data_IF_287889208090
#
_entry.id   IF_287889208090
#
_cell.length_a   1.000
_cell.length_b   1.000
_cell.length_c   1.000
_cell.angle_alpha   90.00
_cell.angle_beta   90.00
_cell.angle_gamma   90.00
#
_symmetry.space_group_name_H-M   'P 1'
#
loop_
_entity.id
_entity.type
_entity.pdbx_description
1 polymer ?
#
# COMPACT_ATOMS: atom_id res chain seq x y z
N UNK A 1 -8.35 -18.56 7.90
CA UNK A 1 -8.33 -19.44 6.66
C UNK A 1 -9.76 -20.05 6.43
N UNK A 2 -10.17 -19.50 5.23
CA UNK A 2 -11.64 -20.13 4.72
C UNK A 2 -11.75 -21.40 4.10
N UNK A 3 -11.92 -22.67 4.04
CA UNK A 3 -12.11 -23.51 3.59
C UNK A 3 -12.97 -23.52 2.33
N UNK A 4 -14.73 -23.23 3.05
CA UNK A 4 -15.85 -22.95 2.25
C UNK A 4 -16.59 -21.87 2.73
N UNK A 5 -17.50 -21.50 1.51
CA UNK A 5 -18.30 -19.66 1.75
C UNK A 5 -19.29 -20.27 2.94
N UNK A 6 -19.72 -21.57 2.24
CA UNK A 6 -21.07 -22.29 3.14
C UNK A 6 -20.33 -22.74 4.36
N UNK A 7 -19.10 -22.62 5.19
CA UNK A 7 -18.62 -23.19 6.53
C UNK A 7 -18.23 -22.36 7.32
N UNK A 8 -19.09 -21.00 7.24
CA UNK A 8 -18.77 -19.68 8.20
C UNK A 8 -19.92 -20.08 9.79
N UNK A 9 -18.90 -20.66 10.59
CA UNK A 9 -19.99 -20.85 12.09
C UNK A 9 -19.13 -19.95 12.95
N UNK A 10 -19.66 -18.91 14.03
CA UNK A 10 -19.59 -18.66 14.85
C UNK A 10 -18.91 -19.67 16.06
N UNK A 11 -18.15 -19.62 16.24
CA UNK A 11 -17.16 -19.62 17.22
C UNK A 11 -16.24 -19.17 18.67
N UNK A 12 -16.24 -20.10 19.88
CA UNK A 12 -15.81 -19.76 20.99
C UNK A 12 -14.72 -20.21 21.81
N UNK A 13 -13.32 -19.31 21.37
CA UNK A 13 -12.24 -19.82 21.93
C UNK A 13 -12.17 -20.43 23.79
N UNK A 14 -12.22 -21.30 23.92
CA UNK A 14 -12.53 -21.99 25.36
C UNK A 14 -11.56 -21.77 26.05
N UNK A 15 -11.53 -21.68 27.50
CA UNK A 15 -10.17 -21.42 28.45
C UNK A 15 -9.10 -22.79 28.31
N UNK A 16 -9.58 -24.16 27.54
CA UNK A 16 -8.24 -24.89 27.13
C UNK A 16 -8.01 -24.67 25.57
N UNK A 17 -8.46 -23.57 25.19
CA UNK A 17 -7.58 -22.89 23.91
C UNK A 17 -8.53 -24.16 22.61
N UNK A 18 -9.56 -24.75 22.72
CA UNK A 18 -10.32 -25.36 21.69
C UNK A 18 -11.32 -24.45 21.20
N UNK A 19 -11.73 -24.81 19.72
CA UNK A 19 -12.69 -23.80 19.31
C UNK A 19 -14.33 -24.76 19.88
N UNK A 20 -14.91 -24.19 20.04
CA UNK A 20 -16.58 -24.58 20.02
C UNK A 20 -17.35 -23.80 19.70
N UNK A 21 -18.29 -24.18 18.19
CA UNK A 21 -17.95 -25.47 17.73
C UNK A 21 -16.46 -25.65 17.40
N UNK A 22 -16.15 -27.16 16.47
CA UNK A 22 -14.78 -26.88 16.16
C UNK A 22 -14.85 -26.36 14.62
N UNK A 23 -13.64 -25.81 14.33
CA UNK A 23 -13.52 -25.07 12.51
C UNK A 23 -14.11 -25.99 11.49
N UNK A 24 -14.92 -26.00 10.93
CA UNK A 24 -15.65 -26.65 9.80
C UNK A 24 -14.59 -26.77 8.89
N UNK A 25 -13.13 -27.38 8.95
CA UNK A 25 -12.00 -27.35 7.77
C UNK A 25 -12.10 -28.65 7.11
N UNK A 26 -13.44 -29.35 7.02
CA UNK A 26 -13.62 -29.95 6.04
C UNK A 26 -13.59 -30.99 4.91
N UNK A 27 -13.62 -29.58 4.09
CA UNK A 27 -13.32 -29.34 2.70
C UNK A 27 -12.43 -28.29 2.18
N UNK A 28 -11.02 -28.01 2.50
CA UNK A 28 -10.07 -27.32 2.35
C UNK A 28 -9.79 -27.10 0.46
N UNK A 29 -10.31 -27.89 -0.21
CA UNK A 29 -9.54 -28.86 -1.40
C UNK A 29 -10.12 -27.72 -2.28
N UNK A 30 -11.06 -26.72 -2.47
CA UNK A 30 -11.48 -25.51 -3.31
C UNK A 30 -11.67 -24.36 -2.22
N UNK A 31 -10.72 -23.89 -1.69
CA UNK A 31 -11.73 -22.78 -1.13
C UNK A 31 -11.89 -21.70 -2.15
N UNK A 32 -12.61 -20.68 -1.13
CA UNK A 32 -13.28 -19.37 -2.09
C UNK A 32 -11.95 -18.59 -2.65
N UNK A 33 -12.25 -18.77 -3.92
CA UNK A 33 -11.18 -17.28 -4.16
C UNK A 33 -11.32 -16.13 -4.07
N UNK A 34 -10.86 -15.40 -4.00
CA UNK A 34 -10.57 -13.99 -3.52
C UNK A 34 -10.88 -12.97 -4.75
N UNK A 35 -11.27 -11.97 -4.55
CA UNK A 35 -11.77 -10.99 -5.70
C UNK A 35 -11.92 -9.79 -5.12
N UNK A 36 -12.16 -8.59 -6.10
CA UNK A 36 -12.18 -7.18 -6.12
C UNK A 36 -13.49 -7.01 -6.34
N UNK A 37 -14.13 -5.83 -5.84
CA UNK A 37 -15.52 -5.95 -6.43
C UNK A 37 -15.57 -4.46 -5.94
N UNK A 38 -16.42 -3.39 -6.86
CA UNK A 38 -16.82 -1.91 -6.52
C UNK A 38 -17.82 -2.15 -5.60
N UNK A 39 -17.56 -0.86 -4.63
CA UNK A 39 -19.03 -0.46 -3.50
C UNK A 39 -18.71 0.73 -3.62
N UNK A 40 -20.38 1.39 -3.50
CA UNK A 40 -20.37 2.60 -3.47
C UNK A 40 -19.75 3.31 -1.55
N UNK A 41 -18.51 4.34 -2.06
CA UNK A 41 -18.47 4.97 -0.56
C UNK A 41 -17.75 6.15 -0.68
N UNK A 42 -18.68 6.97 -0.85
CA UNK A 42 -18.58 8.75 -0.80
C UNK A 42 -17.06 9.11 -0.11
N UNK A 43 -16.35 8.66 0.59
CA UNK A 43 -15.11 8.49 1.38
C UNK A 43 -14.27 8.47 0.11
N UNK A 44 -14.21 8.21 -1.16
CA UNK A 44 -13.29 7.64 -2.37
C UNK A 44 -13.65 8.96 -3.72
N UNK A 45 -12.53 10.06 -3.63
CA UNK A 45 -13.32 11.06 -4.77
C UNK A 45 -13.48 10.10 -6.65
N UNK A 46 -12.85 8.73 -6.37
CA UNK A 46 -12.96 7.80 -7.63
C UNK A 46 -14.12 7.09 -7.22
N UNK A 47 -13.31 5.43 -7.70
CA UNK A 47 -14.27 4.32 -7.39
C UNK A 47 -13.16 3.31 -6.57
N UNK A 48 -14.57 3.18 -5.37
CA UNK A 48 -13.84 2.48 -4.55
C UNK A 48 -14.02 0.98 -4.58
N UNK A 49 -13.04 0.29 -4.63
CA UNK A 49 -12.92 -1.42 -4.48
C UNK A 49 -12.60 -1.96 -3.47
N UNK A 50 -13.74 -3.22 -2.98
CA UNK A 50 -12.83 -3.94 -1.47
C UNK A 50 -12.43 -4.91 -2.27
N UNK A 51 -11.80 -5.67 -1.26
CA UNK A 51 -10.29 -6.72 -1.72
C UNK A 51 -10.97 -7.81 -1.06
N UNK A 52 -11.04 -8.91 -0.82
CA UNK A 52 -11.47 -9.88 0.37
C UNK A 52 -12.02 -11.18 -0.36
N UNK A 53 -12.97 -11.72 0.31
CA UNK A 53 -13.77 -13.01 0.17
C UNK A 53 -15.38 -12.57 0.41
N UNK A 54 -15.74 -12.69 -0.84
CA UNK A 54 -17.82 -13.17 -0.99
C UNK A 54 -17.65 -14.92 -0.14
N UNK A 55 -18.51 -14.28 0.85
CA UNK A 55 -19.18 -15.58 1.63
C UNK A 55 -20.55 -15.80 1.23
N UNK A 56 -21.46 -15.07 0.80
CA UNK A 56 -22.94 -15.40 1.06
C UNK A 56 -22.66 -14.01 0.04
N UNK A 57 -24.58 -13.54 -0.72
CA UNK A 57 -24.91 -12.58 -1.32
C UNK A 57 -24.65 -11.38 -0.17
N UNK A 58 -24.62 -11.51 1.31
CA UNK A 58 -25.15 -10.68 2.15
C UNK A 58 -23.64 -10.47 2.57
N UNK A 59 -22.71 -11.46 2.73
CA UNK A 59 -21.69 -11.29 3.51
C UNK A 59 -20.44 -11.73 3.13
N UNK A 60 -19.44 -10.21 3.05
CA UNK A 60 -18.28 -10.31 2.56
C UNK A 60 -17.40 -10.50 3.46
N UNK A 61 -15.94 -10.85 3.99
CA UNK A 61 -14.74 -10.98 4.52
C UNK A 61 -13.65 -9.72 4.28
N UNK A 62 -13.79 -8.95 4.20
CA UNK A 62 -12.95 -7.89 3.62
C UNK A 62 -11.43 -7.40 4.41
N UNK A 63 -10.92 -7.46 3.64
CA UNK A 63 -9.19 -7.34 4.09
C UNK A 63 -8.56 -5.81 3.74
N UNK A 64 -9.35 -5.04 2.74
CA UNK A 64 -8.93 -3.64 2.10
C UNK A 64 -9.83 -3.36 1.59
N UNK A 65 -9.72 -2.17 1.58
CA UNK A 65 -10.66 -1.42 0.42
C UNK A 65 -9.62 0.05 -0.39
N UNK A 66 -9.72 0.08 -1.35
CA UNK A 66 -8.94 0.67 -2.43
C UNK A 66 -9.70 2.05 -3.10
N UNK A 67 -8.82 2.94 -2.89
CA UNK A 67 -9.79 3.89 -3.79
C UNK A 67 -8.90 4.30 -5.29
N UNK A 68 -9.71 3.77 -5.97
CA UNK A 68 -8.65 3.47 -7.26
C UNK A 68 -9.43 4.21 -8.53
N UNK A 69 -8.75 4.74 -9.10
CA UNK A 69 -8.34 5.60 -10.87
C UNK A 69 -8.80 4.82 -11.78
N UNK A 70 -9.57 4.05 -12.44
CA UNK A 70 -9.48 2.90 -13.61
C UNK A 70 -8.36 3.78 -14.68
N UNK A 71 -9.11 4.61 -15.21
CA UNK A 71 -8.56 5.39 -16.04
C UNK A 71 -7.14 5.93 -16.34
N UNK A 72 -6.62 6.76 -14.81
CA UNK A 72 -5.10 7.19 -14.59
C UNK A 72 -4.46 5.91 -14.45
N UNK A 73 -5.25 4.53 -14.20
CA UNK A 73 -4.45 3.19 -13.56
C UNK A 73 -4.02 3.69 -11.95
N UNK A 74 -4.60 4.57 -10.69
CA UNK A 74 -3.70 5.16 -9.75
C UNK A 74 -4.50 4.62 -8.56
N UNK A 75 -3.99 3.93 -7.50
CA UNK A 75 -4.40 4.03 -6.56
C UNK A 75 -4.00 5.05 -5.50
N UNK A 76 -5.08 5.95 -5.01
CA UNK A 76 -5.23 7.15 -4.32
C UNK A 76 -4.52 6.39 -3.16
N UNK A 77 -5.66 5.75 -2.33
CA UNK A 77 -5.41 4.95 -0.87
C UNK A 77 -5.66 4.07 -0.65
N UNK A 78 -5.38 3.26 0.10
CA UNK A 78 -5.90 1.89 0.74
C UNK A 78 -6.26 1.88 1.95
N UNK A 79 -7.43 1.34 2.69
CA UNK A 79 -7.72 1.32 3.93
C UNK A 79 -8.13 -0.22 4.27
N UNK A 80 -7.07 -0.21 5.68
CA UNK A 80 -7.25 -1.79 5.84
C UNK A 80 -7.16 -1.77 7.37
N UNK A 81 -7.62 -2.78 8.12
CA UNK A 81 -7.49 -3.21 9.02
C UNK A 81 -6.00 -3.92 9.55
N UNK A 82 -5.11 -3.81 10.66
CA UNK A 82 -4.10 -4.65 11.14
C UNK A 82 -4.53 -5.54 12.22
N UNK A 83 -4.10 -6.52 12.57
CA UNK A 83 -3.81 -7.20 13.53
C UNK A 83 -2.76 -7.88 14.34
N UNK A 84 -2.73 -8.23 15.52
CA UNK A 84 -1.70 -9.44 15.48
C UNK A 84 -1.55 -10.14 15.52
N UNK A 85 -0.24 -10.74 14.70
CA UNK A 85 -0.35 -12.16 13.94
C UNK A 85 1.12 -12.69 14.32
N UNK A 86 0.87 -13.63 15.55
CA UNK A 86 2.47 -14.18 16.38
C UNK A 86 3.03 -15.20 15.42
N UNK A 87 2.30 -16.23 14.78
CA UNK A 87 2.60 -16.75 13.71
C UNK A 87 2.22 -17.08 12.52
N UNK A 88 3.18 -15.70 11.48
CA UNK A 88 2.44 -15.53 10.11
C UNK A 88 3.16 -16.66 9.21
N UNK A 89 2.27 -17.00 7.88
CA UNK A 89 2.63 -17.52 7.27
C UNK A 89 3.87 -17.52 6.92
N UNK A 90 4.35 -18.06 5.92
CA UNK A 90 5.77 -17.91 4.91
C UNK A 90 5.11 -16.64 3.41
N UNK A 91 6.07 -15.88 3.40
CA UNK A 91 5.50 -15.05 1.99
C UNK A 91 5.26 -15.72 0.99
N UNK A 92 3.99 -15.27 0.39
CA UNK A 92 3.79 -16.17 -1.13
C UNK A 92 5.05 -15.64 -2.09
N UNK A 93 4.56 -16.18 -3.27
CA UNK A 93 5.83 -16.06 -4.48
C UNK A 93 4.25 -14.54 -4.96
N UNK A 94 5.32 -13.99 -5.37
CA UNK A 94 4.75 -12.61 -6.12
C UNK A 94 4.16 -12.89 -7.38
N UNK A 95 3.08 -13.09 -7.09
CA UNK A 95 2.06 -13.05 -8.53
C UNK A 95 1.23 -11.71 -8.21
N UNK A 96 1.10 -10.71 -8.83
CA UNK A 96 0.11 -9.46 -9.14
C UNK A 96 -0.79 -9.99 -10.60
N UNK A 97 -1.92 -9.69 -9.92
CA UNK A 97 -3.10 -9.91 -10.78
C UNK A 97 -3.43 -8.21 -10.76
N UNK A 98 -4.61 -8.27 -12.08
CA UNK A 98 -5.09 -7.11 -12.26
C UNK A 98 -6.64 -7.19 -11.92
N UNK A 99 -6.95 -7.82 -11.74
CA UNK A 99 -8.51 -8.34 -11.60
C UNK A 99 -9.63 -7.92 -12.14
N UNK A 100 -8.81 -7.73 -14.03
CA UNK A 100 -9.97 -7.27 -14.52
C UNK A 100 -10.33 -5.97 -14.08
N UNK A 101 -9.78 -5.56 -13.11
CA UNK A 101 -9.99 -3.76 -12.83
C UNK A 101 -9.39 -3.31 -14.26
N UNK A 102 -7.71 -3.34 -14.39
CA UNK A 102 -6.76 -3.02 -15.66
C UNK A 102 -6.72 -4.03 -16.32
N UNK A 103 -6.04 -3.81 -17.97
CA UNK A 103 -5.85 -4.79 -18.83
C UNK A 103 -4.48 -5.34 -18.51
N UNK A 104 -4.34 -6.53 -19.27
CA UNK A 104 -2.88 -7.17 -18.90
C UNK A 104 -1.95 -6.35 -19.47
N UNK A 105 -1.91 -5.91 -20.49
CA UNK A 105 -1.29 -4.51 -21.22
C UNK A 105 -0.90 -2.98 -20.50
N UNK A 106 -1.70 -2.93 -19.66
CA UNK A 106 -1.70 -2.09 -18.68
C UNK A 106 -1.27 -2.48 -17.65
N UNK A 107 -1.23 -3.52 -17.00
CA UNK A 107 -0.50 -4.08 -15.78
C UNK A 107 1.29 -4.09 -15.71
N UNK A 108 1.51 -3.91 -17.42
CA UNK A 108 2.71 -4.17 -17.76
C UNK A 108 4.01 -3.31 -17.62
N UNK A 109 3.30 -1.51 -17.43
CA UNK A 109 3.90 -0.32 -17.13
C UNK A 109 4.90 -0.67 -16.12
N UNK A 110 4.92 -1.70 -15.18
CA UNK A 110 6.08 -2.21 -13.89
C UNK A 110 7.61 -2.49 -14.69
N UNK A 111 7.42 -2.75 -16.24
CA UNK A 111 8.40 -3.88 -16.45
C UNK A 111 9.58 -2.72 -17.13
N UNK A 112 10.99 -3.03 -16.52
CA UNK A 112 12.78 -2.05 -16.49
C UNK A 112 12.37 -1.30 -18.08
N UNK A 113 12.16 -2.22 -19.02
CA UNK A 113 12.21 -2.00 -20.68
C UNK A 113 11.34 -1.00 -20.81
N UNK A 114 9.86 -1.25 -20.42
CA UNK A 114 9.56 0.12 -20.34
C UNK A 114 9.50 1.31 -19.78
N UNK A 115 9.88 1.41 -18.75
CA UNK A 115 9.88 2.45 -17.53
C UNK A 115 11.45 3.05 -18.57
N UNK A 116 12.14 2.60 -18.76
CA UNK A 116 13.42 2.53 -19.46
C UNK A 116 12.73 3.66 -20.89
N UNK A 117 12.08 3.06 -21.46
CA UNK A 117 11.67 3.21 -23.03
C UNK A 117 10.80 5.18 -22.16
N UNK A 118 9.76 4.90 -21.63
CA UNK A 118 8.94 6.13 -21.20
C UNK A 118 9.63 7.12 -20.40
N UNK A 119 11.15 6.94 -19.72
CA UNK A 119 11.89 7.84 -19.24
C UNK A 119 12.51 8.35 -19.99
N UNK A 120 12.90 8.00 -21.44
CA UNK A 120 14.02 8.57 -22.52
C UNK A 120 12.87 9.50 -23.34
N UNK A 121 11.54 9.04 -23.77
CA UNK A 121 10.61 9.82 -24.41
C UNK A 121 10.42 10.85 -23.24
N UNK A 122 10.21 11.21 -22.01
CA UNK A 122 9.34 12.23 -21.25
C UNK A 122 10.86 12.75 -20.53
N UNK A 123 12.17 12.43 -20.60
CA UNK A 123 13.43 13.50 -19.66
C UNK A 123 14.24 13.48 -21.11
N UNK A 124 13.85 12.64 -21.72
CA UNK A 124 15.23 13.16 -23.17
C UNK A 124 16.05 11.99 -22.83
N UNK A 125 16.83 12.00 -24.19
CA UNK A 125 17.42 10.72 -24.83
C UNK A 125 18.70 10.69 -23.21
N UNK A 126 19.15 11.57 -22.93
CA UNK A 126 20.16 11.82 -22.38
C UNK A 126 20.00 11.57 -20.31
N UNK A 127 18.90 11.41 -20.35
CA UNK A 127 18.20 11.14 -18.81
C UNK A 127 18.95 9.87 -18.09
N UNK A 128 19.84 10.42 -16.74
CA UNK A 128 20.14 9.52 -16.10
C UNK A 128 19.89 8.73 -15.14
N UNK A 129 18.13 8.90 -15.01
CA UNK A 129 17.37 8.52 -13.52
C UNK A 129 17.15 6.95 -13.69
N UNK A 130 17.13 6.30 -15.74
CA UNK A 130 17.07 5.03 -15.14
C UNK A 130 18.22 4.60 -16.49
N UNK A 131 19.24 4.38 -16.11
CA UNK A 131 20.40 3.87 -17.04
C UNK A 131 20.23 2.97 -18.04
N UNK A 132 19.50 1.36 -18.02
CA UNK A 132 19.36 0.57 -18.37
C UNK A 132 17.77 -0.13 -18.67
N UNK A 133 17.43 -0.57 -19.95
CA UNK A 133 16.70 -1.38 -19.91
C UNK A 133 16.23 -2.39 -19.06
N UNK A 134 17.02 -2.76 -18.36
CA UNK A 134 17.37 -4.07 -17.41
C UNK A 134 17.04 -3.34 -16.00
N UNK A 135 17.23 -2.34 -15.94
CA UNK A 135 17.15 -1.45 -14.55
C UNK A 135 15.47 -1.37 -13.90
N UNK A 136 15.58 -2.36 -12.75
CA UNK A 136 14.41 -2.39 -12.00
C UNK A 136 14.47 -1.24 -11.12
N UNK A 137 13.87 -0.05 -11.44
CA UNK A 137 14.16 0.90 -10.44
C UNK A 137 13.33 0.84 -9.25
N UNK A 138 11.69 0.81 -10.32
CA UNK A 138 10.30 0.91 -9.44
C UNK A 138 9.92 -0.41 -8.34
N UNK A 139 9.93 -1.08 -7.53
CA UNK A 139 9.01 -1.62 -7.17
C UNK A 139 7.32 -1.31 -7.49
N UNK A 140 6.15 -2.58 -7.14
CA UNK A 140 5.05 -2.45 -6.84
C UNK A 140 5.01 -2.40 -5.24
N UNK A 141 5.09 -0.96 -4.98
CA UNK A 141 4.78 -0.57 -3.49
C UNK A 141 3.32 -1.03 -2.65
N UNK A 142 3.53 -1.83 -2.23
CA UNK A 142 1.80 -2.16 -1.48
C UNK A 142 1.73 -0.68 -0.42
N UNK A 143 -0.03 -0.87 -0.94
CA UNK A 143 -0.48 -0.08 0.41
C UNK A 143 -0.73 -0.64 1.58
N UNK A 144 -1.59 -1.37 1.09
CA UNK A 144 -1.94 -2.87 2.42
C UNK A 144 -0.94 -4.01 2.15
N UNK A 145 0.35 -3.79 2.77
CA UNK A 145 1.38 -4.92 2.99
C UNK A 145 0.71 -6.26 2.98
N UNK A 146 1.62 -7.01 2.35
CA UNK A 146 1.20 -8.74 2.37
C UNK A 146 1.08 -8.82 4.24
N UNK A 147 2.63 -8.67 4.75
CA UNK A 147 2.74 -9.20 6.12
C UNK A 147 1.92 -8.25 6.93
N UNK A 148 0.91 -7.85 6.85
CA UNK A 148 0.03 -7.44 7.69
C UNK A 148 -1.26 -8.54 8.12
N UNK A 149 -1.02 -9.38 7.31
CA UNK A 149 -1.92 -10.70 6.64
C UNK A 149 -1.48 -11.85 6.94
N UNK A 150 -1.99 -12.23 8.56
CA UNK A 150 -1.58 -13.47 9.25
C UNK A 150 -1.41 -14.53 8.41
N UNK A 151 -2.67 -15.20 7.08
CA UNK A 151 -2.61 -16.22 6.62
C UNK A 151 -2.21 -15.92 4.90
N UNK A 152 -1.60 -17.21 4.24
CA UNK A 152 -0.90 -16.69 2.91
C UNK A 152 -2.24 -16.84 2.02
N UNK A 153 -3.34 -16.80 1.81
CA UNK A 153 -4.14 -16.91 1.30
C UNK A 153 -4.85 -15.06 1.25
N UNK A 154 -4.60 -14.36 2.49
CA UNK A 154 -4.51 -13.36 2.49
C UNK A 154 -3.65 -12.55 2.24
N UNK A 155 -2.70 -12.62 2.56
CA UNK A 155 -0.69 -12.12 1.78
C UNK A 155 -1.48 -12.18 0.23
N UNK A 156 -1.99 -13.06 -0.52
CA UNK A 156 -1.87 -13.63 -2.06
C UNK A 156 -3.15 -12.11 -2.23
N UNK A 157 -3.90 -11.87 -1.29
CA UNK A 157 -5.29 -10.38 -1.93
C UNK A 157 -4.07 -9.32 -1.82
N UNK A 158 -3.16 -9.18 -0.98
CA UNK A 158 -2.73 -8.04 -1.17
C UNK A 158 -1.56 -7.39 -2.20
N UNK A 159 -1.29 -8.58 -3.21
CA UNK A 159 -0.62 -8.63 -4.69
C UNK A 159 -1.63 -8.02 -5.63
N UNK A 160 -2.48 -7.16 -5.48
CA UNK A 160 -3.45 -6.62 -6.32
C UNK A 160 -3.06 -5.13 -7.41
N UNK A 161 -2.66 -5.18 -8.29
CA UNK A 161 -2.71 -3.49 -9.06
C UNK A 161 -3.09 -2.42 -8.34
N UNK A 162 -4.50 -2.78 -8.02
CA UNK A 162 -5.52 -1.45 -6.78
C UNK A 162 -4.84 -1.38 -5.87
N UNK A 163 -3.76 -2.08 -5.44
CA UNK A 163 -3.04 -1.99 -4.13
C UNK A 163 -1.93 -1.93 -3.89
N UNK A 164 -1.36 -1.13 -5.24
CA UNK A 164 0.08 -0.70 -5.79
C UNK A 164 0.46 0.74 -6.00
N UNK A 165 1.71 1.55 -5.76
CA UNK A 165 2.21 2.59 -6.37
C UNK A 165 2.84 2.09 -7.01
N UNK A 166 3.97 3.26 -7.42
CA UNK A 166 5.28 3.14 -8.02
C UNK A 166 5.95 3.79 -7.28
N UNK A 167 6.88 2.79 -6.36
CA UNK A 167 7.99 3.29 -5.24
C UNK A 167 9.43 2.57 -5.86
N UNK A 168 10.55 3.46 -5.69
CA UNK A 168 11.75 3.52 -5.67
C UNK A 168 11.83 2.17 -4.90
N UNK A 169 12.99 1.40 -5.33
CA UNK A 169 13.39 0.13 -4.54
C UNK A 169 14.12 0.47 -3.43
N UNK A 170 14.85 1.27 -3.07
CA UNK A 170 15.28 1.43 -1.94
C UNK A 170 14.56 1.82 -1.19
N UNK A 171 13.90 2.74 -1.68
CA UNK A 171 12.83 3.73 -0.62
C UNK A 171 11.85 2.07 0.06
N UNK A 172 11.42 1.08 -0.92
CA UNK A 172 10.38 0.58 -0.56
C UNK A 172 10.97 -0.80 0.62
N UNK A 173 12.33 -1.03 -0.03
CA UNK A 173 12.78 -2.02 1.24
C UNK A 173 13.81 -1.54 2.18
N UNK A 174 13.99 -0.06 2.63
CA UNK A 174 14.82 0.57 3.46
C UNK A 174 13.32 1.25 4.77
N UNK A 175 13.42 2.37 4.26
CA UNK A 175 12.80 3.39 5.60
C UNK A 175 10.87 3.09 5.70
N UNK A 176 10.52 2.72 4.26
CA UNK A 176 9.40 2.59 4.20
C UNK A 176 8.97 1.26 4.77
N UNK A 177 9.81 -0.36 4.31
CA UNK A 177 9.65 -1.32 5.65
C UNK A 177 9.68 -1.48 6.79
N UNK A 178 11.02 -0.27 7.21
CA UNK A 178 11.11 -0.08 8.94
C UNK A 178 9.80 0.62 9.44
N UNK A 179 9.01 1.36 8.51
CA UNK A 179 7.91 1.61 9.22
C UNK A 179 6.92 0.81 9.35
N UNK A 180 6.73 -0.06 8.33
CA UNK A 180 5.30 -0.89 7.86
C UNK A 180 6.17 -2.04 8.99
N UNK A 181 7.40 -2.17 9.50
CA UNK A 181 7.78 -3.33 10.44
C UNK A 181 7.29 -2.77 11.96
N UNK A 182 7.63 -1.55 11.91
CA UNK A 182 7.42 -0.73 13.58
C UNK A 182 5.80 -1.00 13.87
N UNK A 183 5.03 -0.33 12.72
CA UNK A 183 3.60 -0.94 13.19
C UNK A 183 3.54 -1.94 13.51
N UNK A 184 3.38 -3.13 12.57
CA UNK A 184 3.53 -4.54 12.90
C UNK A 184 3.95 -5.01 14.26
N UNK A 185 5.04 -4.13 14.85
CA UNK A 185 5.62 -4.52 16.21
C UNK A 185 4.80 -4.05 17.56
N UNK A 186 4.08 -2.78 16.94
CA UNK A 186 3.07 -2.41 17.98
C UNK A 186 1.68 -3.46 18.55
N UNK A 187 1.29 -4.06 17.50
CA UNK A 187 0.31 -5.41 17.44
C UNK A 187 0.98 -6.53 18.09
N UNK A 188 2.30 -6.86 17.63
CA UNK A 188 2.64 -8.02 17.97
C UNK A 188 3.28 -8.09 19.54
N UNK A 189 3.45 -6.96 19.85
CA UNK A 189 3.71 -6.48 21.27
C UNK A 189 3.06 -6.09 21.98
N UNK A 190 1.39 -6.05 22.08
CA UNK A 190 0.17 -5.95 22.37
C UNK A 190 -0.04 -4.30 22.95
N UNK A 191 0.71 -3.41 22.67
CA UNK A 191 0.78 -2.11 22.58
C UNK A 191 -0.51 -2.02 21.73
N UNK A 192 -1.18 -2.45 20.85
CA UNK A 192 -2.71 -2.56 20.20
C UNK A 192 -3.23 -3.84 19.98
N UNK A 193 -4.40 -4.05 19.98
CA UNK A 193 -5.00 -4.72 19.76
C UNK A 193 -5.65 -5.14 18.62
N UNK A 194 -5.99 -3.68 17.54
CA UNK A 194 -5.90 -3.31 15.96
C UNK A 194 -5.99 -2.13 15.99
N UNK A 195 -5.20 -2.35 14.73
CA UNK A 195 -4.98 -0.93 14.10
C UNK A 195 -5.78 -0.45 12.63
N UNK A 196 -6.22 0.83 12.55
CA UNK A 196 -7.29 0.96 11.25
C UNK A 196 -5.82 1.99 10.71
N UNK A 197 -5.51 1.36 9.22
CA UNK A 197 -4.31 1.94 8.62
C UNK A 197 -4.76 2.54 7.89
N UNK A 198 -4.12 3.66 6.76
CA UNK A 198 -4.78 4.10 5.85
C UNK A 198 -3.33 4.59 5.00
N UNK A 199 -2.96 4.07 3.65
CA UNK A 199 -1.83 4.35 2.98
C UNK A 199 -2.14 4.76 1.33
N UNK A 200 -1.42 5.78 1.26
CA UNK A 200 -2.04 6.53 -0.50
C UNK A 200 -0.18 7.12 -1.07
N UNK A 201 -0.49 7.53 -1.88
CA UNK A 201 0.53 8.30 -2.56
C UNK A 201 -0.12 10.09 -2.92
N UNK A 202 0.82 11.43 -2.96
CA UNK A 202 0.44 12.41 -2.81
C UNK A 202 1.17 13.37 -3.80
N UNK A 203 1.01 13.72 -4.90
CA UNK A 203 1.41 14.86 -6.04
C UNK A 203 1.98 13.75 -7.07
N UNK A 204 2.45 14.00 -7.77
CA UNK A 204 2.96 13.24 -8.98
C UNK A 204 4.66 13.65 -8.69
N UNK A 205 5.92 12.79 -8.46
CA UNK A 205 6.57 12.73 -8.47
C UNK A 205 7.20 13.56 -10.05
N UNK A 206 8.59 14.44 -9.87
CA UNK A 206 9.03 15.58 -11.03
C UNK A 206 10.19 14.78 -10.85
N UNK A 207 10.97 15.28 -12.51
CA UNK A 207 12.61 15.13 -12.69
C UNK A 207 12.53 16.19 -13.70
N UNK A 208 13.98 16.96 -13.76
CA UNK A 208 14.75 17.70 -14.84
C UNK A 208 14.37 16.56 -16.36
N UNK A 209 13.38 17.31 -17.40
CA UNK A 209 14.45 16.78 -18.53
C UNK A 209 16.10 17.15 -18.51
N UNK A 210 16.35 15.89 -19.69
CA UNK A 210 18.09 15.96 -19.38
C UNK A 210 18.85 17.20 -20.65
N UNK A 211 18.20 17.80 -21.23
CA UNK A 211 18.47 18.76 -22.40
C UNK A 211 18.05 20.30 -21.77
N UNK A 212 16.55 20.78 -21.16
CA UNK A 212 16.03 21.84 -21.01
C UNK A 212 16.06 22.26 -19.88
N UNK A 213 16.37 20.88 -18.90
CA UNK A 213 16.06 21.31 -17.06
C UNK A 213 14.81 21.22 -16.30
N UNK A 214 13.87 21.47 -17.35
CA UNK A 214 12.18 21.66 -16.55
C UNK A 214 12.43 20.21 -16.29
N UNK A 215 11.40 20.49 -15.17
CA UNK A 215 10.73 19.45 -14.35
C UNK A 215 9.82 19.18 -14.66
N UNK A 216 10.00 17.59 -15.31
CA UNK A 216 8.73 16.88 -15.86
C UNK A 216 7.91 16.08 -14.89
N UNK A 217 6.41 15.75 -15.09
CA UNK A 217 6.00 14.95 -14.49
C UNK A 217 6.21 13.17 -14.81
N UNK A 218 6.22 12.73 -13.44
CA UNK A 218 6.96 11.44 -14.10
C UNK A 218 5.69 10.50 -14.00
N UNK A 219 5.58 9.05 -15.37
CA UNK A 219 4.32 8.42 -14.90
C UNK A 219 4.98 7.38 -15.45
N UNK A 220 4.74 5.91 -15.58
CA UNK A 220 5.30 5.02 -15.82
C UNK A 220 4.62 4.48 -17.01
N UNK A 221 3.25 5.05 -17.60
CA UNK A 221 2.90 5.21 -18.96
C UNK A 221 2.75 6.82 -19.47
N UNK A 222 3.15 7.06 -19.81
CA UNK A 222 3.06 8.74 -20.20
C UNK A 222 1.90 8.79 -21.18
N UNK A 223 1.07 10.00 -21.38
CA UNK A 223 1.17 11.04 -20.37
C UNK A 223 0.65 11.34 -19.07
N UNK A 224 -0.34 10.12 -18.33
CA UNK A 224 -0.89 10.57 -16.96
C UNK A 224 -1.48 8.93 -16.80
N UNK A 225 -0.96 8.31 -16.92
CA UNK A 225 -1.16 6.72 -16.63
C UNK A 225 -0.13 5.95 -15.57
N UNK A 226 -0.51 5.25 -14.07
CA UNK A 226 0.27 5.26 -13.22
C UNK A 226 1.57 6.33 -12.72
N UNK A 227 0.69 7.45 -12.26
CA UNK A 227 1.98 8.15 -11.64
C UNK A 227 2.89 7.67 -11.01
N UNK A 228 4.04 8.01 -10.73
CA UNK A 228 5.12 7.66 -9.19
C UNK A 228 4.45 8.97 -8.10
N UNK A 229 4.02 8.48 -7.60
CA UNK A 229 3.85 9.74 -5.99
C UNK A 229 5.15 10.21 -5.84
N UNK A 230 5.32 11.47 -5.53
CA UNK A 230 6.29 12.56 -4.95
C UNK A 230 6.38 11.96 -3.60
N UNK A 231 4.86 11.69 -2.74
CA UNK A 231 4.91 11.42 -1.19
C UNK A 231 4.01 10.01 -1.21
N UNK A 232 4.43 9.57 -0.18
CA UNK A 232 3.65 8.01 0.63
C UNK A 232 3.45 8.53 1.48
N UNK A 233 2.10 8.08 1.81
CA UNK A 233 1.34 8.95 3.25
C UNK A 233 1.13 7.21 3.97
N UNK A 234 1.36 7.23 5.16
CA UNK A 234 0.69 6.15 6.05
C UNK A 234 0.24 6.82 7.29
N UNK A 235 -0.83 6.84 7.59
CA UNK A 235 -2.32 7.20 9.17
C UNK A 235 -2.41 5.82 9.88
N UNK A 236 -2.04 5.92 10.67
CA UNK A 236 -2.08 4.41 11.79
C UNK A 236 -3.32 5.40 13.17
N UNK A 237 -4.42 4.39 13.34
CA UNK A 237 -5.38 4.84 14.32
C UNK A 237 -5.73 3.71 15.34
N UNK A 238 -6.11 3.85 16.43
CA UNK A 238 -6.13 2.71 17.28
C UNK A 238 -8.01 2.50 17.43
N UNK A 239 -8.50 3.46 17.36
CA UNK A 239 -10.32 3.37 17.42
C UNK A 239 -9.95 4.33 18.76
N UNK A 240 -8.96 4.43 19.58
CA UNK A 240 -8.73 4.43 20.87
C UNK A 240 -8.76 6.19 21.42
N UNK A 241 -7.99 6.66 20.44
CA UNK A 241 -7.48 7.96 20.25
C UNK A 241 -6.09 8.33 20.09
N UNK A 242 -5.29 7.27 20.22
CA UNK A 242 -3.70 7.48 19.55
C UNK A 242 -3.72 7.21 17.73
N UNK A 243 -3.12 8.35 17.48
CA UNK A 243 -3.12 8.53 16.05
C UNK A 243 -1.70 8.88 15.48
N UNK A 244 -1.19 8.34 14.60
CA UNK A 244 -0.20 8.59 13.46
C UNK A 244 -0.02 8.90 12.87
N UNK A 245 0.97 9.80 11.77
CA UNK A 245 0.89 10.15 10.80
C UNK A 245 2.53 10.07 9.95
N UNK A 246 2.60 9.93 8.80
CA UNK A 246 4.29 9.04 8.62
C UNK A 246 4.36 9.49 6.86
N UNK A 247 4.93 10.66 6.62
CA UNK A 247 4.97 11.01 5.13
C UNK A 247 6.46 10.10 4.44
N UNK A 248 7.13 9.94 3.70
CA UNK A 248 8.08 9.50 2.78
C UNK A 248 8.51 10.15 1.87
N UNK A 249 9.24 10.71 1.02
CA UNK A 249 9.73 11.60 -0.18
C UNK A 249 10.04 10.30 -0.94
N UNK A 250 9.22 10.19 -2.30
CA UNK A 250 9.61 8.97 -2.99
C UNK A 250 9.98 9.77 -4.16
N UNK A 251 11.96 10.07 -3.69
CA UNK A 251 12.54 10.39 -4.77
C UNK A 251 13.93 10.08 -4.15
N UNK A 252 14.44 8.55 -4.75
CA UNK A 252 16.22 9.03 -4.32
C UNK A 252 17.36 10.06 -4.96
N UNK A 253 16.86 10.63 -6.19
CA UNK A 253 17.69 11.55 -6.81
C UNK A 253 18.03 12.61 -6.40
N UNK A 254 16.90 13.76 -5.34
CA UNK A 254 16.94 14.91 -5.17
C UNK A 254 18.45 14.41 -3.89
N UNK A 255 19.36 15.56 -4.23
CA UNK A 255 20.63 15.86 -3.24
C UNK A 255 20.16 16.29 -1.95
N UNK A 256 19.06 17.05 -1.80
CA UNK A 256 18.44 18.01 -0.61
C UNK A 256 17.21 17.56 -0.08
N UNK A 257 17.06 17.35 1.29
CA UNK A 257 16.25 17.35 2.38
C UNK A 257 14.62 17.65 2.32
N UNK A 258 13.48 17.06 1.93
CA UNK A 258 12.52 17.91 1.33
C UNK A 258 11.76 18.38 2.48
N UNK A 259 11.09 19.16 2.50
CA UNK A 259 10.15 19.84 3.93
C UNK A 259 8.67 19.05 3.31
N UNK A 260 8.81 18.44 4.59
CA UNK A 260 7.28 17.57 4.52
C UNK A 260 5.99 18.65 4.31
N UNK A 261 4.97 18.80 3.73
CA UNK A 261 3.57 19.17 4.01
C UNK A 261 3.18 18.96 5.10
N UNK A 262 3.72 19.12 6.23
CA UNK A 262 2.58 18.86 7.77
C UNK A 262 3.97 19.59 8.95
N UNK A 263 2.86 19.64 9.82
CA UNK A 263 3.79 19.80 11.03
C UNK A 263 4.53 18.85 11.84
N UNK A 264 5.99 18.96 11.76
CA UNK A 264 6.63 18.13 11.60
C UNK A 264 6.86 17.67 13.46
N UNK A 265 6.64 16.78 13.93
CA UNK A 265 6.70 15.97 15.50
C UNK A 265 7.83 15.08 15.44
N UNK A 266 8.11 14.51 16.56
CA UNK A 266 9.12 13.89 17.30
C UNK A 266 8.71 12.70 16.81
N UNK A 267 9.20 11.26 16.08
CA UNK A 267 8.90 10.18 15.48
C UNK A 267 9.38 9.86 16.88
N UNK A 268 8.38 8.06 17.28
CA UNK A 268 8.39 7.30 18.36
C UNK A 268 9.81 6.89 18.23
N UNK A 269 10.14 6.64 19.63
CA UNK A 269 11.75 6.43 20.01
C UNK A 269 11.62 5.07 19.30
N UNK A 270 11.39 3.95 19.38
CA UNK A 270 11.97 2.63 19.14
C UNK A 270 11.79 2.75 16.84
N UNK A 271 11.02 3.71 16.38
CA UNK A 271 10.94 4.23 14.92
C UNK A 271 12.58 5.06 14.69
N UNK A 272 13.50 4.23 13.64
CA UNK A 272 14.54 4.90 13.84
C UNK A 272 14.48 4.48 12.21
N UNK A 273 14.50 5.66 11.72
CA UNK A 273 14.66 6.19 10.24
C UNK A 273 16.08 5.99 9.47
N UNK A 274 16.75 5.71 8.51
CA UNK A 274 17.79 6.24 7.89
C UNK A 274 17.97 7.23 6.87
N UNK A 275 19.06 8.61 7.46
CA UNK A 275 18.85 9.64 7.17
C UNK A 275 19.67 10.29 5.57
N UNK A 276 19.85 9.48 4.96
CA UNK A 276 20.01 9.18 3.40
C UNK A 276 19.05 9.34 2.79
N UNK A 277 18.87 9.36 1.42
CA UNK A 277 18.47 9.44 0.40
C UNK A 277 17.63 8.59 -0.12
N UNK A 278 18.74 7.15 -0.08
CA UNK A 278 18.47 5.80 -0.73
C UNK A 278 17.59 5.25 -0.10
N UNK A 279 17.60 5.73 1.62
CA UNK A 279 16.42 4.67 2.04
C UNK A 279 14.95 5.49 1.97
N UNK A 280 14.84 6.75 1.20
CA UNK A 280 13.79 7.45 1.34
C UNK A 280 13.89 8.50 2.51
N UNK A 281 14.11 9.77 1.98
CA UNK A 281 13.43 10.59 3.73
C UNK A 281 12.03 10.45 4.55
N UNK A 282 12.29 9.88 5.42
CA UNK A 282 10.98 9.95 6.06
C UNK A 282 10.61 10.77 7.50
N UNK A 283 9.06 10.82 7.75
CA UNK A 283 9.16 12.07 8.23
C UNK A 283 7.98 11.84 9.33
N UNK A 284 8.38 11.89 10.52
CA UNK A 284 6.45 11.88 12.05
C UNK A 284 5.64 13.29 11.62
N UNK A 285 4.28 13.03 11.45
CA UNK A 285 3.68 14.45 11.38
C UNK A 285 2.81 14.28 12.54
N UNK A 286 2.31 15.59 12.98
CA UNK A 286 0.81 15.94 13.64
C UNK A 286 0.08 15.02 12.66
N UNK A 287 -0.97 14.53 13.11
CA UNK A 287 -1.99 13.54 12.02
C UNK A 287 -3.11 14.71 11.88
N UNK A 288 -3.54 15.56 12.57
CA UNK A 288 -4.32 16.35 12.53
C UNK A 288 -4.19 17.21 11.82
N UNK A 289 -2.94 17.98 11.51
CA UNK A 289 -2.34 19.16 11.13
C UNK A 289 -2.26 18.28 9.34
N UNK A 290 -1.76 17.15 9.52
CA UNK A 290 -1.53 16.73 8.13
C UNK A 290 -2.77 16.09 7.11
N UNK A 291 -3.69 15.76 8.17
CA UNK A 291 -4.84 15.35 7.33
C UNK A 291 -5.76 16.30 6.59
N UNK A 292 -5.79 17.22 7.51
CA UNK A 292 -6.51 18.47 7.11
C UNK A 292 -5.95 19.41 6.21
N UNK A 293 -4.27 19.50 5.96
CA UNK A 293 -3.72 19.73 5.15
C UNK A 293 -3.71 18.95 3.73
N UNK A 294 -3.44 17.88 3.91
CA UNK A 294 -3.19 16.75 2.44
C UNK A 294 -4.88 16.41 1.91
N UNK A 295 -5.31 15.87 2.82
CA UNK A 295 -6.76 14.73 2.71
C UNK A 295 -7.52 15.02 3.68
N UNK A 296 -8.03 15.91 3.64
CA UNK A 296 -9.26 16.93 4.03
C UNK A 296 -10.59 15.60 4.11
N UNK A 297 -10.59 15.24 3.41
CA UNK A 297 -11.85 13.79 2.98
C UNK A 297 -11.88 12.48 3.77
N UNK A 298 -10.55 12.82 4.08
CA UNK A 298 -10.25 11.44 5.32
C UNK A 298 -10.40 11.75 7.09
N UNK A 299 -10.17 12.74 7.12
CA UNK A 299 -9.56 13.32 8.26
C UNK A 299 -10.42 12.48 9.70
N UNK A 300 -11.71 12.04 9.29
CA UNK A 300 -12.78 11.44 10.15
C UNK A 300 -12.86 9.79 9.59
N UNK A 301 -12.18 9.21 8.78
CA UNK A 301 -12.22 8.05 8.19
C UNK A 301 -10.39 7.41 8.59
N UNK A 302 -8.91 8.44 8.78
CA UNK A 302 -7.96 7.97 8.81
C UNK A 302 -7.89 9.40 10.43
#
# INVERSE_FOLDING_TARGET
MICSASNVVETRCQQNNEMSPKLPLTDCSNPPKGIVEVVPDGICPCTMHRVGYKLSDTQFLELYRSCYNVTSQTAHFVIHLAYPSTLPAPRPSQCFTSDRVISGAAADFFKAKKIHKTFKETLGPNQKFVTSDSDLVFDRGHLAPSCDFGFESYMRLSFKNVNVVAQFRGINRSNWKTLETWIRNQLNNGIFQVLKICTGGLGVLELPHSITGELMPIYLNAPSSNPVPKWLFKTVNDGAGTRYAFLTYNNIHDATIPTPNCQQVACPALLKFQSTKAPGNSFCCDPIDFLNKNLPHLANVC
#
